data_IF_090119638037
#
_entry.id   IF_090119638037
#
_cell.length_a   1.000
_cell.length_b   1.000
_cell.length_c   1.000
_cell.angle_alpha   90.00
_cell.angle_beta   90.00
_cell.angle_gamma   90.00
#
_symmetry.space_group_name_H-M   'P 1'
#
loop_
_entity.id
_entity.type
_entity.pdbx_description
1 polymer ?
#
# COMPACT_ATOMS: atom_id res chain seq x y z
N UNK A 1 47.01 36.02 57.40
CA UNK A 1 46.86 34.13 57.26
C UNK A 1 45.18 33.86 56.87
N UNK A 2 44.23 34.06 57.44
CA UNK A 2 42.80 33.97 57.42
C UNK A 2 42.46 33.71 56.46
N UNK A 3 42.49 35.08 55.72
CA UNK A 3 41.82 34.87 54.09
C UNK A 3 41.90 34.06 52.70
N UNK A 4 43.63 33.28 53.12
CA UNK A 4 44.46 32.13 52.59
C UNK A 4 43.31 30.91 52.65
N UNK A 5 43.39 30.84 53.94
CA UNK A 5 42.82 29.93 54.27
C UNK A 5 41.61 29.44 54.18
N UNK A 6 40.48 30.60 54.17
CA UNK A 6 39.03 30.20 53.57
C UNK A 6 39.21 30.39 51.99
N UNK A 7 40.11 31.16 51.43
CA UNK A 7 39.67 30.79 50.06
C UNK A 7 40.61 29.54 49.44
N UNK A 8 41.31 28.86 50.10
CA UNK A 8 41.59 27.16 49.68
C UNK A 8 40.29 26.62 50.06
N UNK A 9 39.98 26.54 51.27
CA UNK A 9 38.35 25.82 51.35
C UNK A 9 37.70 25.76 50.28
N UNK A 10 36.63 27.29 50.23
CA UNK A 10 36.08 27.25 48.62
C UNK A 10 36.69 27.56 47.64
N UNK A 11 37.71 26.62 47.21
CA UNK A 11 38.10 26.35 46.02
C UNK A 11 37.85 24.69 46.37
N UNK A 12 38.19 24.47 47.02
CA UNK A 12 38.11 22.81 47.73
C UNK A 12 36.58 21.94 47.40
N UNK A 13 35.69 23.18 47.93
CA UNK A 13 33.56 23.10 48.05
C UNK A 13 33.46 23.32 46.50
N UNK A 14 34.16 23.87 45.66
CA UNK A 14 33.70 24.24 44.31
C UNK A 14 34.31 23.28 43.71
N UNK A 15 35.64 22.52 43.67
CA UNK A 15 35.78 21.42 43.05
C UNK A 15 35.44 20.38 43.40
N UNK A 16 35.05 20.03 44.69
CA UNK A 16 33.74 19.07 44.74
C UNK A 16 32.56 19.23 44.17
N UNK A 17 31.99 19.77 44.61
CA UNK A 17 30.68 20.51 43.48
C UNK A 17 30.81 20.24 41.61
N UNK A 18 31.74 20.74 41.25
CA UNK A 18 32.18 20.15 40.35
C UNK A 18 32.17 19.07 39.85
N UNK A 19 33.37 18.42 40.56
CA UNK A 19 33.00 16.67 40.26
C UNK A 19 31.56 16.36 40.63
N UNK A 20 30.80 16.27 41.41
CA UNK A 20 29.71 15.76 41.20
C UNK A 20 28.23 16.55 40.36
N UNK A 21 28.59 17.64 39.78
CA UNK A 21 27.62 17.88 38.77
C UNK A 21 28.72 17.55 37.15
N UNK A 22 29.57 16.74 36.94
CA UNK A 22 30.27 15.99 36.33
C UNK A 22 29.83 14.40 36.41
N UNK A 23 29.44 13.62 37.00
CA UNK A 23 28.99 12.93 37.62
C UNK A 23 27.75 13.05 36.90
N UNK A 24 26.53 13.74 37.53
CA UNK A 24 25.04 13.76 37.24
C UNK A 24 25.19 14.43 36.09
N UNK A 25 25.83 15.33 35.02
CA UNK A 25 25.65 14.81 33.50
C UNK A 25 26.09 13.69 32.96
N UNK A 26 26.91 13.42 33.51
CA UNK A 26 27.29 11.65 32.53
C UNK A 26 26.16 10.99 32.95
N UNK A 27 25.51 10.92 34.19
CA UNK A 27 24.25 10.05 34.30
C UNK A 27 23.36 10.54 33.35
N UNK A 28 23.06 11.88 33.44
CA UNK A 28 22.03 12.66 32.73
C UNK A 28 22.42 12.15 30.94
N UNK A 29 23.23 12.05 30.63
CA UNK A 29 23.92 12.37 28.79
C UNK A 29 23.27 10.87 28.59
N UNK A 30 23.54 9.73 29.55
CA UNK A 30 23.45 8.06 29.53
C UNK A 30 21.77 8.41 29.27
N UNK A 31 21.18 8.90 30.33
CA UNK A 31 19.51 8.65 30.20
C UNK A 31 19.14 9.12 29.24
N UNK A 32 19.58 10.69 28.70
CA UNK A 32 19.33 10.94 27.08
C UNK A 32 19.34 10.09 26.22
N UNK A 33 20.21 9.17 25.80
CA UNK A 33 20.48 8.35 25.05
C UNK A 33 19.94 7.47 25.08
N UNK A 34 19.11 6.52 26.00
CA UNK A 34 18.28 5.92 25.99
C UNK A 34 16.96 6.14 25.59
N UNK A 35 16.67 7.56 26.46
CA UNK A 35 15.39 7.83 26.03
C UNK A 35 15.08 8.74 24.64
N UNK A 36 16.98 8.65 23.85
CA UNK A 36 16.55 9.37 22.36
C UNK A 36 16.24 7.35 21.48
N UNK A 37 16.81 6.57 21.70
CA UNK A 37 16.73 5.53 21.49
C UNK A 37 15.27 4.97 21.40
N UNK A 38 14.76 5.06 22.58
CA UNK A 38 13.58 4.30 22.90
C UNK A 38 12.60 5.20 21.96
N UNK A 39 12.62 6.91 21.77
CA UNK A 39 11.70 7.91 21.42
C UNK A 39 11.58 7.43 19.70
N UNK A 40 13.07 7.01 18.79
CA UNK A 40 13.49 6.37 17.83
C UNK A 40 12.30 5.32 17.76
N UNK A 41 12.36 4.28 18.36
CA UNK A 41 11.96 2.74 18.38
C UNK A 41 10.11 3.28 18.31
N UNK A 42 9.48 4.23 19.07
CA UNK A 42 8.30 4.29 18.91
C UNK A 42 7.68 4.89 18.10
N UNK A 43 8.42 5.66 17.61
CA UNK A 43 8.75 6.75 16.35
C UNK A 43 7.97 5.92 15.15
N UNK A 44 9.58 5.24 15.12
CA UNK A 44 9.23 3.82 13.60
C UNK A 44 7.97 2.88 13.98
N UNK A 45 7.66 1.93 15.21
CA UNK A 45 6.64 1.43 15.30
C UNK A 45 5.09 2.87 14.93
N UNK A 46 4.88 3.78 15.23
CA UNK A 46 3.69 4.50 15.04
C UNK A 46 3.85 4.68 13.36
N UNK A 47 4.94 4.68 12.60
CA UNK A 47 4.97 4.89 11.21
C UNK A 47 4.44 4.08 10.52
N UNK A 48 5.19 2.56 11.41
CA UNK A 48 4.29 1.33 10.77
C UNK A 48 2.73 0.79 11.17
N UNK A 49 2.32 1.52 11.80
CA UNK A 49 1.26 1.15 12.19
C UNK A 49 0.02 1.91 11.71
N UNK A 50 0.78 3.29 11.20
CA UNK A 50 -0.04 4.37 10.09
C UNK A 50 0.12 3.67 9.03
N UNK A 51 1.00 3.45 8.52
CA UNK A 51 1.39 2.32 6.77
C UNK A 51 0.15 1.50 6.75
N UNK A 52 0.13 0.28 8.12
CA UNK A 52 -1.16 -0.59 7.65
C UNK A 52 -2.22 0.13 7.64
N UNK A 53 -2.89 0.80 8.23
CA UNK A 53 -4.16 1.40 8.34
C UNK A 53 -4.55 1.86 7.00
N UNK A 54 -3.50 2.88 6.57
CA UNK A 54 -3.43 3.61 5.00
C UNK A 54 -3.73 2.50 3.91
N UNK A 55 -2.52 1.27 4.20
CA UNK A 55 -3.08 0.06 3.36
C UNK A 55 -4.36 -0.32 3.34
N UNK A 56 -4.83 -0.64 4.16
CA UNK A 56 -6.31 -1.27 4.22
C UNK A 56 -7.21 -0.65 3.82
N UNK A 57 -7.60 1.08 4.03
CA UNK A 57 -8.33 1.99 3.20
C UNK A 57 -8.29 1.70 1.94
N UNK A 58 -6.13 1.83 1.18
CA UNK A 58 -6.49 1.80 -0.14
C UNK A 58 -6.85 0.40 -0.65
N UNK A 59 -6.50 -0.88 -0.23
CA UNK A 59 -7.36 -2.12 -0.74
C UNK A 59 -8.73 -1.70 -0.68
N UNK A 60 -9.34 -1.65 0.35
CA UNK A 60 -10.98 -1.55 0.17
C UNK A 60 -11.28 -0.23 -1.60
N UNK A 61 -10.55 0.53 -1.23
CA UNK A 61 -10.08 1.54 -2.55
C UNK A 61 -10.07 0.78 -4.26
N UNK A 62 -9.02 -0.04 -4.18
CA UNK A 62 -8.66 -0.44 -4.98
C UNK A 62 -9.87 -1.75 -5.44
N UNK A 63 -10.76 -2.67 -4.17
CA UNK A 63 -11.37 -3.51 -4.78
C UNK A 63 -12.99 -2.69 -5.17
N UNK A 64 -12.98 -1.33 -4.87
CA UNK A 64 -14.06 -0.71 -5.55
C UNK A 64 -14.03 -0.15 -6.93
N UNK A 65 -12.32 -0.37 -7.29
CA UNK A 65 -12.25 0.24 -8.83
C UNK A 65 -12.36 -0.95 -9.16
N UNK A 66 -12.25 -2.00 -8.86
CA UNK A 66 -12.13 -3.27 -9.54
C UNK A 66 -13.85 -3.52 -9.85
N UNK A 67 -14.76 -2.88 -8.85
CA UNK A 67 -16.20 -3.69 -9.02
C UNK A 67 -16.20 -2.51 -9.87
N UNK A 68 -16.38 -1.42 -10.37
CA UNK A 68 -16.69 -0.18 -11.51
C UNK A 68 -16.29 -1.17 -12.75
N UNK A 69 -14.91 -1.80 -12.55
CA UNK A 69 -14.57 -2.46 -13.81
C UNK A 69 -15.31 -3.41 -14.56
N UNK A 70 -15.44 -4.48 -13.15
CA UNK A 70 -16.38 -5.61 -13.26
C UNK A 70 -18.05 -5.41 -13.77
N UNK A 71 -18.29 -4.17 -13.10
CA UNK A 71 -19.85 -4.02 -13.84
C UNK A 71 -19.67 -3.50 -15.13
N UNK A 72 -18.58 -2.44 -15.39
CA UNK A 72 -18.40 -1.88 -17.08
C UNK A 72 -18.33 -3.29 -17.61
N UNK A 73 -17.69 -4.54 -17.52
CA UNK A 73 -17.78 -5.80 -18.57
C UNK A 73 -19.00 -6.47 -18.30
N UNK A 74 -19.93 -6.21 -17.69
CA UNK A 74 -20.89 -6.64 -17.41
C UNK A 74 -22.31 -6.14 -18.58
N UNK A 75 -22.08 -4.80 -18.67
CA UNK A 75 -22.80 -4.03 -18.74
C UNK A 75 -23.38 -3.74 -20.30
N UNK A 76 -22.44 -3.97 -21.71
CA UNK A 76 -22.44 -4.44 -23.01
C UNK A 76 -23.02 -6.03 -23.81
N UNK A 77 -24.06 -6.12 -23.13
CA UNK A 77 -24.72 -6.99 -24.26
C UNK A 77 -25.13 -8.19 -23.95
N UNK A 78 -26.52 -8.50 -23.90
CA UNK A 78 -27.07 -9.74 -24.48
C UNK A 78 -27.23 -11.19 -24.24
N UNK A 79 -26.10 -11.55 -24.19
CA UNK A 79 -25.67 -13.15 -23.33
C UNK A 79 -24.83 -14.02 -22.11
N UNK A 80 -25.30 -13.04 -21.35
CA UNK A 80 -24.54 -13.52 -19.68
C UNK A 80 -25.03 -12.21 -18.62
N UNK A 81 -26.10 -12.11 -18.91
CA UNK A 81 -26.65 -11.37 -17.09
C UNK A 81 -26.16 -12.35 -16.13
N UNK A 82 -25.10 -12.13 -15.85
CA UNK A 82 -24.74 -12.23 -13.71
C UNK A 82 -25.68 -11.57 -13.43
N UNK A 83 -26.58 -12.63 -12.51
CA UNK A 83 -27.34 -12.60 -12.14
C UNK A 83 -27.66 -10.96 -10.70
N UNK A 84 -28.27 -10.34 -10.92
CA UNK A 84 -27.83 -8.76 -9.91
C UNK A 84 -27.49 -9.55 -8.56
N UNK A 85 -28.56 -10.49 -8.28
CA UNK A 85 -27.79 -11.32 -6.87
C UNK A 85 -26.94 -11.55 -6.63
N UNK A 86 -25.84 -12.00 -7.85
CA UNK A 86 -24.65 -12.20 -7.44
C UNK A 86 -23.51 -11.46 -7.55
N UNK A 87 -23.69 -10.26 -8.07
CA UNK A 87 -23.27 -9.02 -8.25
C UNK A 87 -23.42 -8.40 -6.43
N UNK A 88 -24.39 -8.17 -5.72
CA UNK A 88 -24.90 -8.18 -4.88
C UNK A 88 -24.49 -9.43 -4.13
N UNK A 89 -24.06 -10.09 -3.61
CA UNK A 89 -23.05 -10.85 -3.27
C UNK A 89 -21.83 -10.67 -3.35
N UNK A 90 -21.23 -10.23 -4.37
CA UNK A 90 -19.46 -10.52 -4.28
C UNK A 90 -19.76 -8.47 -3.61
N UNK A 91 -20.26 -7.76 -3.30
CA UNK A 91 -20.87 -6.41 -2.80
C UNK A 91 -20.96 -6.90 -1.21
N UNK A 92 -21.47 -7.58 -0.94
CA UNK A 92 -21.29 -8.37 0.68
C UNK A 92 -20.37 -8.58 1.05
N UNK A 93 -19.77 -9.58 0.32
CA UNK A 93 -18.40 -10.30 1.05
C UNK A 93 -17.54 -8.89 0.79
N UNK A 94 -17.50 -8.29 0.16
CA UNK A 94 -16.36 -6.64 0.21
C UNK A 94 -16.46 -6.04 1.11
N UNK A 95 -18.10 -5.88 1.39
CA UNK A 95 -18.06 -4.65 2.24
C UNK A 95 -17.68 -5.34 3.97
N UNK A 96 -17.36 -7.17 3.61
CA UNK A 96 -17.54 -7.57 4.86
C UNK A 96 -16.09 -7.34 5.52
N UNK A 97 -15.22 -8.32 5.10
CA UNK A 97 -14.00 -8.24 5.15
C UNK A 97 -12.55 -8.58 3.85
N UNK A 98 -13.63 -8.77 2.63
CA UNK A 98 -12.68 -9.49 1.66
C UNK A 98 -12.53 -8.22 0.41
N UNK A 99 -11.53 -6.92 0.47
CA UNK A 99 -11.39 -6.51 -0.58
C UNK A 99 -11.22 -6.45 -1.79
N UNK A 100 -11.02 -7.79 -1.92
CA UNK A 100 -10.23 -8.54 -3.13
C UNK A 100 -10.90 -9.16 -4.02
N UNK A 101 -12.19 -9.36 -3.58
CA UNK A 101 -13.71 -10.54 -3.84
C UNK A 101 -13.37 -10.14 -5.90
N UNK A 102 -13.76 -8.88 -5.92
CA UNK A 102 -13.52 -8.46 -7.55
C UNK A 102 -12.54 -8.77 -8.53
N UNK A 103 -11.43 -8.81 -7.93
CA UNK A 103 -10.15 -8.91 -8.35
C UNK A 103 -10.01 -10.55 -8.85
N UNK A 104 -10.36 -11.32 -7.44
CA UNK A 104 -10.33 -12.78 -7.75
C UNK A 104 -11.53 -13.44 -9.19
N UNK A 105 -13.04 -12.33 -8.99
CA UNK A 105 -13.60 -12.63 -10.06
C UNK A 105 -13.38 -12.42 -11.41
N UNK A 106 -12.44 -11.23 -11.80
CA UNK A 106 -11.76 -10.65 -12.97
C UNK A 106 -10.41 -11.81 -13.09
N UNK A 107 -9.62 -11.70 -12.22
CA UNK A 107 -8.63 -13.58 -12.27
C UNK A 107 -9.23 -15.03 -12.89
N UNK A 108 -10.29 -14.96 -12.57
CA UNK A 108 -11.60 -16.27 -13.29
C UNK A 108 -11.45 -15.88 -14.53
N UNK A 109 -12.37 -14.99 -14.55
CA UNK A 109 -12.31 -14.53 -15.95
C UNK A 109 -11.28 -14.62 -17.45
N UNK A 110 -10.34 -13.68 -16.69
CA UNK A 110 -8.98 -13.94 -17.83
C UNK A 110 -8.52 -15.14 -17.81
N UNK A 111 -8.39 -15.75 -16.83
CA UNK A 111 -7.64 -17.30 -16.89
C UNK A 111 -9.12 -18.60 -17.77
N UNK A 112 -9.86 -18.33 -17.65
CA UNK A 112 -11.18 -19.26 -18.86
C UNK A 112 -10.72 -18.25 -20.14
N UNK A 113 -10.99 -17.18 -20.48
CA UNK A 113 -11.24 -16.58 -21.53
C UNK A 113 -10.30 -16.34 -22.44
N UNK A 114 -8.45 -16.15 -21.58
CA UNK A 114 -7.54 -16.00 -21.84
C UNK A 114 -6.75 -14.56 -22.51
N UNK A 115 -5.56 -13.97 -23.04
CA UNK A 115 -5.39 -12.79 -22.85
C UNK A 115 -6.32 -11.98 -23.84
N UNK A 116 -6.12 -12.02 -24.98
CA UNK A 116 -6.97 -10.91 -26.30
C UNK A 116 -8.22 -10.77 -25.21
N UNK A 117 -9.04 -11.72 -24.64
CA UNK A 117 -10.48 -11.84 -23.44
C UNK A 117 -10.18 -10.46 -22.73
N UNK A 118 -8.80 -11.02 -21.57
CA UNK A 118 -8.70 -10.07 -20.15
C UNK A 118 -8.06 -8.62 -21.02
N UNK A 119 -7.49 -8.75 -22.35
CA UNK A 119 -7.09 -7.25 -22.90
C UNK A 119 -8.60 -6.45 -22.56
N UNK A 120 -9.52 -6.80 -23.57
CA UNK A 120 -10.59 -5.88 -23.84
C UNK A 120 -11.23 -5.92 -22.29
N UNK A 121 -11.43 -6.83 -21.97
CA UNK A 121 -11.62 -6.84 -20.37
C UNK A 121 -10.95 -5.11 -19.57
N UNK A 122 -9.67 -5.10 -19.91
CA UNK A 122 -9.09 -3.94 -18.79
C UNK A 122 -8.79 -2.93 -19.88
N UNK A 123 -9.01 -3.08 -21.05
CA UNK A 123 -8.63 -2.06 -21.93
C UNK A 123 -9.40 -1.88 -23.31
N UNK A 124 -10.28 -2.51 -23.13
CA UNK A 124 -11.12 -2.53 -24.23
C UNK A 124 -12.20 -1.48 -24.94
N UNK A 125 -12.57 -0.36 -23.37
CA UNK A 125 -13.03 0.87 -23.64
C UNK A 125 -12.64 2.01 -23.02
N UNK A 126 -12.72 3.03 -23.40
CA UNK A 126 -12.20 4.39 -22.43
C UNK A 126 -12.38 4.12 -21.24
N UNK A 127 -13.71 3.83 -20.43
CA UNK A 127 -14.20 3.69 -19.10
C UNK A 127 -13.28 2.20 -18.31
N UNK A 128 -13.11 1.17 -19.00
CA UNK A 128 -12.19 0.15 -18.51
C UNK A 128 -11.19 0.67 -18.36
N UNK A 129 -10.26 1.48 -19.88
CA UNK A 129 -9.01 2.20 -19.63
C UNK A 129 -8.83 2.90 -18.21
N UNK A 130 -9.69 3.72 -18.18
CA UNK A 130 -9.93 4.69 -17.12
C UNK A 130 -9.67 4.17 -15.61
N UNK A 131 -10.79 2.93 -15.42
CA UNK A 131 -10.47 2.17 -14.16
C UNK A 131 -9.37 1.37 -14.00
N UNK A 132 -8.71 0.53 -14.86
CA UNK A 132 -7.54 0.21 -14.87
C UNK A 132 -6.16 1.29 -14.71
N UNK A 133 -6.13 2.04 -15.16
CA UNK A 133 -5.01 3.47 -14.79
C UNK A 133 -5.05 3.60 -13.95
N UNK A 134 -6.54 4.13 -13.30
CA UNK A 134 -6.70 4.53 -11.75
C UNK A 134 -6.60 3.75 -10.66
N UNK A 135 -6.67 1.84 -11.37
CA UNK A 135 -6.28 0.65 -10.20
C UNK A 135 -4.64 0.89 -10.19
N UNK A 136 -4.36 0.96 -11.10
CA UNK A 136 -2.25 0.92 -11.29
C UNK A 136 -2.02 1.75 -10.33
N UNK A 137 -2.70 3.25 -10.67
CA UNK A 137 -2.19 4.63 -9.68
C UNK A 137 -2.09 4.39 -8.26
N UNK A 138 -3.24 3.97 -8.47
CA UNK A 138 -3.48 3.64 -6.58
C UNK A 138 -2.52 2.40 -6.07
N UNK A 139 -2.28 1.55 -6.54
CA UNK A 139 -1.52 0.37 -6.02
C UNK A 139 0.18 0.53 -6.55
N UNK A 140 0.12 1.33 -7.11
CA UNK A 140 1.49 2.26 -7.66
C UNK A 140 2.29 2.58 -5.94
N UNK A 141 0.97 4.07 -5.74
CA UNK A 141 1.41 4.64 -4.48
C UNK A 141 1.44 3.67 -3.20
N UNK A 142 0.27 2.78 -2.91
CA UNK A 142 0.42 1.58 -2.12
C UNK A 142 1.56 0.72 -1.98
N UNK A 143 2.28 0.37 -3.23
CA UNK A 143 3.66 -0.33 -3.21
C UNK A 143 4.40 0.58 -2.31
N UNK A 144 4.68 2.04 -3.36
CA UNK A 144 5.66 3.16 -2.81
C UNK A 144 5.82 3.31 -1.00
N UNK A 145 4.70 3.12 -0.46
CA UNK A 145 4.19 3.41 0.71
C UNK A 145 4.42 2.20 1.37
N UNK A 146 4.38 1.07 1.33
CA UNK A 146 5.20 -0.09 2.03
C UNK A 146 6.32 -0.75 1.92
N UNK A 147 7.22 -0.27 0.94
CA UNK A 147 8.23 -0.16 0.67
C UNK A 147 8.94 0.93 1.69
N UNK A 148 8.32 1.94 2.37
CA UNK A 148 8.91 3.01 3.23
C UNK A 148 8.93 2.59 4.45
N UNK A 149 8.44 1.28 4.97
CA UNK A 149 8.26 1.14 6.46
C UNK A 149 8.45 -0.63 6.14
N UNK A 150 8.84 -1.51 5.27
CA UNK A 150 9.17 -3.07 5.27
C UNK A 150 10.38 -3.47 5.26
N UNK A 151 10.92 -3.19 6.04
CA UNK A 151 12.24 -3.61 6.43
C UNK A 151 12.81 -4.88 6.03
N UNK A 152 11.84 -6.17 6.34
CA UNK A 152 11.80 -7.20 5.91
C UNK A 152 11.33 -7.91 4.49
N UNK A 153 10.51 -6.92 3.66
CA UNK A 153 10.06 -7.28 2.38
C UNK A 153 8.27 -7.87 2.46
N UNK A 154 8.29 -8.35 4.07
CA UNK A 154 6.92 -8.82 4.62
C UNK A 154 5.29 -8.61 3.38
N UNK A 155 5.28 -7.00 3.40
CA UNK A 155 4.21 -6.38 3.59
C UNK A 155 3.79 -6.20 1.67
N UNK A 156 5.39 -5.66 1.12
CA UNK A 156 5.53 -5.72 -0.12
C UNK A 156 5.32 -6.90 -0.81
N UNK A 157 5.92 -7.78 -0.70
CA UNK A 157 5.19 -9.43 -0.95
C UNK A 157 4.04 -9.53 -0.45
N UNK A 158 3.88 -9.22 0.60
CA UNK A 158 1.73 -10.30 0.68
C UNK A 158 0.85 -8.84 -0.29
N UNK A 159 1.53 -7.53 -0.79
CA UNK A 159 0.58 -6.98 -1.69
C UNK A 159 0.75 -7.88 -3.00
N UNK A 160 1.95 -7.76 -3.50
CA UNK A 160 2.25 -8.26 -5.18
C UNK A 160 1.82 -9.50 -4.53
N UNK A 161 1.89 -10.40 -4.22
CA UNK A 161 1.11 -12.03 -4.05
C UNK A 161 -0.15 -11.85 -4.06
N UNK A 162 -0.93 -11.12 -3.58
CA UNK A 162 -2.44 -10.75 -3.49
C UNK A 162 -3.17 -10.85 -4.50
N UNK A 163 -4.54 -10.65 -4.86
CA UNK A 163 -5.04 -10.76 -6.23
C UNK A 163 -4.75 -9.45 -6.62
N UNK A 164 -5.01 -8.32 -6.16
CA UNK A 164 -4.47 -6.96 -6.33
C UNK A 164 -3.91 -6.91 -6.84
N UNK A 165 -2.24 -7.68 -6.20
CA UNK A 165 -1.08 -7.39 -7.33
C UNK A 165 -1.14 -8.40 -8.39
N UNK A 166 -1.72 -9.29 -8.59
CA UNK A 166 -1.77 -10.46 -9.62
C UNK A 166 -2.30 -9.45 -10.98
N UNK A 167 -3.65 -8.88 -10.69
CA UNK A 167 -4.38 -8.02 -11.67
C UNK A 167 -3.65 -6.86 -12.32
N UNK A 168 -2.57 -5.76 -10.76
CA UNK A 168 -1.91 -5.02 -11.28
C UNK A 168 -0.99 -5.47 -12.08
N UNK A 169 -0.24 -6.76 -12.07
CA UNK A 169 0.88 -6.77 -13.20
C UNK A 169 0.41 -7.38 -14.23
N UNK A 170 -0.80 -8.07 -14.50
CA UNK A 170 -1.36 -7.89 -15.69
C UNK A 170 -1.33 -7.02 -16.44
N UNK A 171 -2.56 -5.80 -15.73
CA UNK A 171 -2.63 -4.35 -16.09
C UNK A 171 -1.72 -3.65 -16.65
N UNK A 172 -0.52 -3.62 -15.94
CA UNK A 172 0.65 -3.19 -16.52
C UNK A 172 1.32 -3.73 -17.67
N UNK A 173 1.41 -5.26 -17.76
CA UNK A 173 1.71 -6.39 -18.81
C UNK A 173 1.11 -6.25 -20.17
N UNK A 174 -0.14 -5.64 -20.35
CA UNK A 174 -1.36 -5.42 -21.07
C UNK A 174 -1.05 -3.95 -21.93
N UNK A 175 -0.77 -3.29 -21.05
CA UNK A 175 -0.48 -1.72 -21.53
C UNK A 175 1.01 -1.72 -22.31
N UNK A 176 1.66 -2.25 -21.37
CA UNK A 176 3.26 -2.25 -22.36
C UNK A 176 3.28 -3.31 -23.17
N UNK A 177 2.84 -4.47 -23.09
CA UNK A 177 2.59 -5.46 -24.13
C UNK A 177 1.09 -5.51 -24.58
N UNK A 178 0.31 -5.13 -25.74
CA UNK A 178 -0.62 -5.65 -26.03
C UNK A 178 -0.54 -6.76 -26.16
N UNK A 179 -1.55 -7.74 -26.60
CA UNK A 179 -1.33 -8.77 -27.32
C UNK A 179 -1.89 -8.60 -28.79
N UNK A 180 -1.55 -9.83 -29.72
CA UNK A 180 -1.26 -9.29 -31.18
C UNK A 180 -2.68 -9.20 -31.78
N UNK A 181 -3.06 -8.10 -32.18
CA UNK A 181 -4.09 -7.21 -33.00
C UNK A 181 -4.79 -6.35 -31.89
N UNK A 182 -4.06 -5.83 -30.68
CA UNK A 182 -4.37 -4.58 -30.12
C UNK A 182 -3.40 -3.80 -30.03
N UNK A 183 -3.86 -2.72 -29.83
CA UNK A 183 -3.27 -1.70 -29.39
C UNK A 183 -3.90 -0.51 -28.33
N UNK A 184 -3.26 -0.74 -27.01
CA UNK A 184 -3.48 0.28 -26.04
C UNK A 184 -3.78 1.59 -26.72
N UNK A 185 -4.95 2.04 -25.84
CA UNK A 185 -5.87 3.47 -26.16
C UNK A 185 -6.54 3.02 -27.00
N UNK A 186 -6.38 2.24 -28.16
CA UNK A 186 -7.65 1.67 -29.70
C UNK A 186 -8.09 1.20 -29.02
N UNK A 187 -9.85 1.52 -29.88
CA UNK A 187 -10.88 0.92 -29.41
C UNK A 187 -11.70 0.60 -30.37
N UNK A 188 -11.32 0.03 -31.57
CA UNK A 188 -11.75 -0.58 -33.00
C UNK A 188 -12.32 -2.08 -33.10
N UNK A 189 -12.41 -2.73 -31.88
CA UNK A 189 -12.96 -4.06 -31.31
C UNK A 189 -14.44 -4.13 -30.86
N UNK A 190 -14.95 -5.05 -30.80
CA UNK A 190 -15.64 -5.14 -29.65
C UNK A 190 -15.39 -5.73 -28.69
N UNK A 191 -15.25 -4.84 -27.12
CA UNK A 191 -14.91 -5.50 -26.51
C UNK A 191 -15.56 -6.37 -25.32
N UNK A 192 -16.57 -6.92 -25.60
CA UNK A 192 -17.32 -8.11 -25.23
C UNK A 192 -17.56 -9.29 -25.86
N UNK A 193 -16.95 -9.56 -27.06
CA UNK A 193 -16.52 -10.74 -27.80
C UNK A 193 -15.44 -11.38 -27.31
N UNK A 194 -15.75 -12.94 -27.14
CA UNK A 194 -14.38 -13.85 -26.35
C UNK A 194 -13.46 -14.29 -27.62
N UNK A 195 -13.84 -13.91 -28.88
CA UNK A 195 -12.59 -13.94 -30.50
C UNK A 195 -11.47 -12.77 -30.13
#
# INVERSE_FOLDING_TARGET
MIGYFLQKKKLMQNTNAIKMQYIEIQKSAAQAEIQSKAIKATELHARKVSSLRIAESVKQKLGAIMDFLYLSSQASGSSGDVAQDKIADLWAVMNQDDPEVFSRSMMQIHFLHGENYAFKLFYGTVIRTRHSENFVFNMERLIMAAEECDDDGMILDSLLGSAHGFIYEKMMAFRDSPPDGFTYGTYDFDPDSFE
#
